data_IF_697010809108
#
_entry.id   IF_697010809108
#
_cell.length_a   1.000
_cell.length_b   1.000
_cell.length_c   1.000
_cell.angle_alpha   90.00
_cell.angle_beta   90.00
_cell.angle_gamma   90.00
#
_symmetry.space_group_name_H-M   'P 1'
#
loop_
_entity.id
_entity.type
_entity.pdbx_description
1 polymer ?
#
# COMPACT_ATOMS: atom_id res chain seq x y z
N UNK A 1 7.48 0.94 0.26
CA UNK A 1 9.07 2.10 -0.64
C UNK A 1 8.92 2.99 0.30
N UNK A 2 9.84 4.51 0.04
CA UNK A 2 9.44 5.15 0.84
C UNK A 2 8.04 6.09 0.01
N UNK A 3 7.19 7.16 0.78
CA UNK A 3 6.36 7.46 0.58
C UNK A 3 6.38 8.57 -0.59
N UNK A 4 7.28 9.71 -0.42
CA UNK A 4 7.40 10.81 -1.14
C UNK A 4 8.36 10.05 -2.72
N UNK A 5 8.74 8.38 -2.97
CA UNK A 5 9.19 8.17 -3.78
C UNK A 5 7.84 7.20 -4.51
N UNK A 6 7.05 7.07 -3.96
CA UNK A 6 5.64 6.08 -4.31
C UNK A 6 4.63 7.46 -5.01
N UNK A 7 4.70 8.48 -4.44
CA UNK A 7 3.66 9.25 -4.85
C UNK A 7 4.10 10.18 -6.01
N UNK A 8 5.47 10.16 -6.58
CA UNK A 8 5.61 10.89 -7.28
C UNK A 8 6.27 9.45 -8.42
N UNK A 9 6.34 8.52 -8.22
CA UNK A 9 6.55 7.98 -9.52
C UNK A 9 5.31 7.38 -10.19
N UNK A 10 3.78 6.93 -9.13
CA UNK A 10 2.53 6.72 -9.30
C UNK A 10 2.11 8.23 -10.24
N UNK A 11 2.41 9.49 -9.90
CA UNK A 11 1.84 10.47 -10.42
C UNK A 11 2.33 10.73 -12.03
N UNK A 12 3.60 9.97 -12.47
CA UNK A 12 3.75 10.13 -13.74
C UNK A 12 3.07 9.41 -14.82
N UNK A 13 2.89 10.04 -15.77
CA UNK A 13 2.71 9.25 -17.32
C UNK A 13 3.89 8.38 -17.60
N UNK A 14 3.37 7.17 -18.59
CA UNK A 14 4.17 6.95 -19.09
C UNK A 14 5.38 7.31 -20.16
N UNK A 15 6.63 7.03 -19.75
CA UNK A 15 8.21 8.34 -20.41
C UNK A 15 8.09 9.88 -19.98
N UNK A 16 7.43 9.60 -19.03
CA UNK A 16 7.68 11.07 -18.18
C UNK A 16 8.68 11.51 -16.93
N UNK A 17 9.49 12.35 -16.90
CA UNK A 17 10.42 12.88 -15.86
C UNK A 17 9.95 13.63 -15.02
N UNK A 18 10.30 13.39 -13.51
CA UNK A 18 9.18 14.27 -12.83
C UNK A 18 10.01 15.32 -12.11
N UNK A 19 9.08 16.56 -12.17
CA UNK A 19 9.27 17.76 -12.44
C UNK A 19 10.53 18.99 -11.83
N UNK A 20 10.62 17.83 -10.31
CA UNK A 20 11.24 18.19 -9.35
C UNK A 20 12.44 16.77 -8.50
N UNK A 21 13.13 17.24 -7.75
CA UNK A 21 13.56 16.31 -7.10
C UNK A 21 13.46 15.47 -6.19
N UNK A 22 13.20 14.58 -5.84
CA UNK A 22 12.32 13.37 -4.53
C UNK A 22 13.50 13.22 -3.34
N UNK A 23 13.26 13.62 -2.19
CA UNK A 23 14.05 13.69 -0.73
C UNK A 23 13.59 12.33 -0.93
N UNK A 24 14.05 11.43 0.34
CA UNK A 24 14.10 10.52 0.75
C UNK A 24 14.64 10.05 1.83
N UNK A 25 14.44 9.30 3.00
CA UNK A 25 15.22 8.47 4.07
C UNK A 25 16.67 8.31 2.97
N UNK A 26 16.44 8.04 1.68
CA UNK A 26 17.82 7.36 1.16
C UNK A 26 18.52 8.55 0.44
N UNK A 27 17.93 10.08 -0.02
CA UNK A 27 18.88 11.13 -0.72
C UNK A 27 17.61 11.24 -1.73
N UNK A 28 18.16 11.66 -2.47
CA UNK A 28 17.75 12.46 -3.49
C UNK A 28 17.51 12.06 -4.47
N UNK A 29 16.50 11.77 -5.11
CA UNK A 29 16.00 10.95 -6.46
C UNK A 29 15.40 12.05 -7.73
N UNK A 30 16.23 11.57 -8.99
CA UNK A 30 15.22 11.81 -10.50
C UNK A 30 14.79 10.72 -10.73
N UNK A 31 13.19 10.87 -10.94
CA UNK A 31 12.33 9.32 -11.04
C UNK A 31 11.70 10.02 -12.84
N UNK A 32 12.01 8.89 -13.14
CA UNK A 32 11.39 8.61 -14.86
C UNK A 32 10.41 7.48 -14.51
N UNK A 33 9.21 7.29 -15.46
CA UNK A 33 8.40 6.38 -15.03
C UNK A 33 8.73 5.86 -16.64
N UNK A 34 9.08 4.16 -16.96
CA UNK A 34 9.48 3.69 -18.10
C UNK A 34 8.29 2.67 -18.29
N UNK A 35 7.19 2.17 -17.84
CA UNK A 35 5.92 1.76 -17.85
C UNK A 35 5.22 1.54 -16.71
N UNK A 36 3.83 0.99 -17.19
CA UNK A 36 3.21 0.84 -16.42
C UNK A 36 2.56 -0.91 -16.16
N UNK A 37 2.21 -1.76 -15.61
CA UNK A 37 1.80 -2.93 -15.64
C UNK A 37 0.62 -3.47 -14.75
N UNK A 38 -0.39 -3.90 -15.09
CA UNK A 38 -1.62 -4.01 -14.25
C UNK A 38 -1.42 -5.95 -13.73
N UNK A 39 -1.73 -6.40 -13.06
CA UNK A 39 -2.33 -8.14 -12.68
C UNK A 39 -3.73 -8.22 -13.24
N UNK A 40 -3.96 -9.50 -13.76
CA UNK A 40 -5.69 -9.28 -14.51
C UNK A 40 -6.32 -9.71 -12.95
N UNK A 41 -7.37 -9.37 -12.79
CA UNK A 41 -7.90 -9.71 -11.70
C UNK A 41 -8.69 -10.94 -11.00
N UNK A 42 -8.28 -12.14 -12.19
CA UNK A 42 -8.29 -13.35 -11.70
C UNK A 42 -7.13 -13.73 -11.39
N UNK A 43 -5.78 -13.24 -11.35
CA UNK A 43 -4.40 -14.06 -11.23
C UNK A 43 -4.48 -13.34 -9.38
N UNK A 44 -5.45 -12.23 -8.92
CA UNK A 44 -4.93 -11.64 -7.58
C UNK A 44 -6.19 -12.18 -6.99
N UNK A 45 -7.07 -12.87 -7.55
CA UNK A 45 -8.75 -12.71 -6.70
C UNK A 45 -8.41 -13.22 -5.62
N UNK A 46 -8.06 -15.03 -5.61
CA UNK A 46 -7.89 -15.40 -3.89
C UNK A 46 -7.16 -15.02 -2.75
N UNK A 47 -5.86 -14.32 -3.50
CA UNK A 47 -5.16 -13.60 -2.47
C UNK A 47 -5.83 -11.94 -1.78
N UNK A 48 -7.09 -11.32 -2.53
CA UNK A 48 -7.63 -10.40 -2.47
C UNK A 48 -8.55 -10.98 -1.43
N UNK A 49 -9.67 -11.63 -1.22
CA UNK A 49 -10.30 -12.59 -1.03
C UNK A 49 -9.67 -12.66 0.97
N UNK A 50 -8.29 -13.41 0.62
CA UNK A 50 -7.46 -13.99 1.70
C UNK A 50 -7.54 -12.65 2.81
N UNK A 51 -7.13 -11.96 2.38
CA UNK A 51 -6.82 -10.28 3.02
C UNK A 51 -7.82 -9.95 3.37
N UNK A 52 -9.17 -9.64 2.65
CA UNK A 52 -10.12 -9.07 3.14
C UNK A 52 -11.01 -9.58 4.23
N UNK A 53 -10.92 -11.00 4.10
CA UNK A 53 -11.30 -12.18 5.34
C UNK A 53 -10.74 -11.92 6.61
N UNK A 54 -9.36 -11.97 6.52
CA UNK A 54 -8.11 -12.02 7.65
C UNK A 54 -8.52 -10.35 7.73
N UNK A 55 -8.62 -9.38 7.48
CA UNK A 55 -9.20 -7.58 7.66
C UNK A 55 -10.30 -7.81 8.47
N UNK A 56 -11.36 -8.47 7.73
CA UNK A 56 -12.77 -8.71 8.32
C UNK A 56 -12.66 -9.30 9.79
N UNK A 57 -11.80 -10.25 10.25
CA UNK A 57 -11.53 -11.38 11.00
C UNK A 57 -10.76 -10.09 12.40
N UNK A 58 -9.89 -9.37 11.95
CA UNK A 58 -9.50 -8.93 12.71
C UNK A 58 -9.63 -7.35 12.91
N UNK A 59 -11.02 -6.96 12.24
CA UNK A 59 -12.23 -5.79 13.00
C UNK A 59 -12.99 -6.35 13.93
N UNK A 60 -13.79 -7.57 13.67
CA UNK A 60 -14.30 -8.37 14.31
C UNK A 60 -14.20 -8.97 15.60
N UNK A 61 -12.39 -9.06 15.87
CA UNK A 61 -11.60 -8.88 16.93
C UNK A 61 -11.82 -8.11 17.86
N UNK A 62 -11.18 -6.68 17.10
CA UNK A 62 -11.29 -5.73 18.12
C UNK A 62 -12.75 -5.21 18.51
N UNK A 63 -13.44 -5.00 17.71
CA UNK A 63 -14.88 -4.71 18.03
C UNK A 63 -15.61 -5.46 19.25
N UNK A 64 -15.11 -6.95 19.21
CA UNK A 64 -15.70 -8.06 20.09
C UNK A 64 -14.84 -7.39 21.51
N UNK A 65 -13.18 -7.17 21.37
CA UNK A 65 -12.81 -6.76 22.52
C UNK A 65 -13.02 -5.69 23.37
N UNK A 66 -13.04 -4.85 22.45
CA UNK A 66 -13.65 -2.91 22.67
C UNK A 66 -14.85 -3.63 23.53
N UNK A 67 -16.35 -4.20 23.14
CA UNK A 67 -17.42 -4.33 23.88
C UNK A 67 -17.31 -4.98 24.83
N UNK A 68 -16.52 -5.97 25.20
CA UNK A 68 -16.14 -6.55 26.24
C UNK A 68 -15.42 -6.05 27.29
N UNK A 69 -15.06 -4.91 27.19
CA UNK A 69 -13.76 -4.51 27.86
C UNK A 69 -12.66 -5.24 28.38
N UNK A 70 -12.36 -6.21 27.46
CA UNK A 70 -11.11 -7.19 27.76
C UNK A 70 -10.23 -6.98 27.48
N UNK A 71 -9.49 -6.65 28.90
CA UNK A 71 -7.72 -6.21 28.69
C UNK A 71 -6.71 -7.47 29.12
N UNK A 72 -6.39 -7.58 27.53
CA UNK A 72 -5.21 -8.34 27.25
C UNK A 72 -4.19 -8.41 28.09
N UNK A 73 -3.86 -9.00 29.12
CA UNK A 73 -2.53 -8.68 30.20
C UNK A 73 -1.60 -9.85 28.89
N UNK A 74 -0.74 -8.52 28.11
CA UNK A 74 0.46 -9.41 27.76
C UNK A 74 1.61 -9.72 28.85
#
# INVERSE_FOLDING_TARGET
>A
MDENFEEAAFSLKTNEIYPKVVETNYGYHIIKKTGEKYSDFYDVKESLIETLSNDKQSTLLEDALEKYDVKINM
#
